data_IF_368547752945
#
_entry.id   IF_368547752945
#
_cell.length_a   1.000
_cell.length_b   1.000
_cell.length_c   1.000
_cell.angle_alpha   90.00
_cell.angle_beta   90.00
_cell.angle_gamma   90.00
#
_symmetry.space_group_name_H-M   'P 1'
#
loop_
_entity.id
_entity.type
_entity.pdbx_description
1 polymer ?
#
# COMPACT_ATOMS: atom_id res chain seq x y z
N UNK A 1 31.23 -19.77 -79.49
CA UNK A 1 31.77 -20.61 -78.56
C UNK A 1 31.59 -20.17 -77.11
N UNK A 2 31.29 -21.41 -76.16
CA UNK A 2 30.83 -21.66 -74.77
C UNK A 2 29.40 -20.57 -74.11
N UNK A 3 28.43 -21.80 -74.09
CA UNK A 3 28.02 -22.67 -72.90
C UNK A 3 27.64 -21.91 -71.93
N UNK A 4 26.41 -21.81 -71.78
CA UNK A 4 25.33 -22.61 -70.78
C UNK A 4 25.89 -22.49 -69.21
N UNK A 5 24.73 -22.09 -68.39
CA UNK A 5 24.70 -22.93 -67.14
C UNK A 5 22.79 -22.51 -66.59
N UNK A 6 22.59 -23.75 -66.50
CA UNK A 6 20.74 -23.63 -65.98
C UNK A 6 21.39 -24.30 -64.70
N UNK A 7 20.21 -23.79 -63.48
CA UNK A 7 20.17 -24.35 -62.25
C UNK A 7 19.03 -23.66 -61.25
N UNK A 8 17.72 -24.09 -61.76
CA UNK A 8 16.66 -25.23 -60.58
C UNK A 8 16.54 -24.74 -59.35
N UNK A 9 15.11 -24.28 -59.54
CA UNK A 9 14.34 -24.48 -57.99
C UNK A 9 13.38 -25.51 -58.38
N UNK A 10 13.26 -26.20 -57.51
CA UNK A 10 12.58 -27.39 -57.63
C UNK A 10 12.54 -27.93 -55.81
N UNK A 11 11.88 -28.22 -55.04
CA UNK A 11 9.96 -28.33 -54.59
C UNK A 11 9.74 -28.98 -53.41
N UNK A 12 8.32 -28.73 -53.34
CA UNK A 12 7.98 -29.55 -51.48
C UNK A 12 8.13 -28.47 -50.47
N UNK A 13 6.55 -28.58 -50.33
CA UNK A 13 5.64 -28.09 -49.18
C UNK A 13 4.70 -29.65 -49.02
N UNK A 14 5.07 -30.41 -48.40
CA UNK A 14 3.68 -31.58 -47.59
C UNK A 14 4.12 -31.68 -46.35
N UNK A 15 3.50 -31.93 -45.15
CA UNK A 15 2.03 -32.42 -44.66
C UNK A 15 2.06 -32.50 -42.94
N UNK A 16 0.99 -32.59 -42.47
CA UNK A 16 0.84 -33.76 -40.68
C UNK A 16 0.78 -32.51 -39.98
N UNK A 17 -0.15 -32.29 -39.42
CA UNK A 17 -0.48 -32.27 -37.56
C UNK A 17 -0.38 -33.85 -37.12
N UNK A 18 -0.09 -34.00 -35.59
CA UNK A 18 -0.95 -34.30 -34.62
C UNK A 18 -1.05 -33.50 -33.31
N UNK A 19 -2.11 -33.58 -32.70
CA UNK A 19 -2.10 -32.88 -31.10
C UNK A 19 -2.01 -33.79 -30.06
N UNK A 20 -1.56 -33.36 -28.83
CA UNK A 20 -1.41 -34.22 -27.71
C UNK A 20 -2.35 -33.49 -26.25
N UNK A 21 -3.06 -34.21 -25.96
CA UNK A 21 -3.63 -34.21 -24.83
C UNK A 21 -3.01 -33.81 -23.24
N UNK A 22 -3.50 -32.79 -22.53
CA UNK A 22 -3.75 -32.75 -20.75
C UNK A 22 -2.86 -33.73 -19.94
N UNK A 23 -3.08 -33.72 -18.92
CA UNK A 23 -3.29 -32.94 -17.69
C UNK A 23 -2.34 -32.45 -16.60
N UNK A 24 -2.30 -32.11 -15.70
CA UNK A 24 -2.11 -32.16 -14.16
C UNK A 24 -1.37 -31.22 -13.44
N UNK A 25 -1.14 -30.59 -12.66
CA UNK A 25 -0.61 -31.05 -11.22
C UNK A 25 -1.04 -29.25 -10.50
N UNK A 26 -2.01 -29.37 -9.69
CA UNK A 26 -2.06 -28.15 -8.12
C UNK A 26 -1.17 -28.53 -7.29
N UNK A 27 -0.57 -26.78 -6.91
CA UNK A 27 0.43 -26.84 -5.77
C UNK A 27 0.01 -25.62 -5.21
N UNK A 28 -0.10 -25.34 -3.98
CA UNK A 28 -1.13 -24.50 -3.22
C UNK A 28 0.73 -23.67 -2.21
N UNK A 29 0.56 -22.80 -2.35
CA UNK A 29 1.22 -21.86 -1.36
C UNK A 29 0.88 -22.26 0.51
N UNK A 30 2.32 -22.45 0.90
CA UNK A 30 2.03 -22.88 2.21
C UNK A 30 1.88 -21.65 3.11
N UNK A 31 1.27 -21.02 3.79
CA UNK A 31 1.11 -20.66 5.02
C UNK A 31 2.56 -20.61 6.15
N UNK A 32 3.04 -18.96 6.04
CA UNK A 32 3.90 -19.37 7.17
C UNK A 32 3.69 -18.58 8.09
N UNK A 33 3.79 -19.20 9.64
CA UNK A 33 3.33 -18.58 10.74
C UNK A 33 4.64 -18.19 10.90
N UNK A 34 4.81 -16.76 11.89
CA UNK A 34 5.44 -16.01 12.52
C UNK A 34 4.89 -15.73 13.71
N UNK A 35 5.56 -16.48 14.65
CA UNK A 35 5.62 -16.26 16.18
C UNK A 35 6.30 -14.93 16.87
N UNK A 36 5.45 -13.73 17.79
CA UNK A 36 5.70 -13.43 18.94
C UNK A 36 4.94 -12.42 18.84
N UNK A 37 4.93 -11.81 20.37
CA UNK A 37 4.84 -11.91 21.66
C UNK A 37 3.49 -11.11 22.35
N UNK A 38 2.75 -11.81 23.24
CA UNK A 38 2.01 -11.05 24.44
C UNK A 38 2.37 -9.92 24.75
N UNK A 39 2.06 -9.11 24.64
CA UNK A 39 2.18 -7.68 25.46
C UNK A 39 0.74 -7.42 26.23
N UNK A 40 0.87 -7.14 27.62
CA UNK A 40 -0.29 -6.83 28.12
C UNK A 40 -0.60 -5.24 28.20
N UNK A 41 -1.29 -4.76 27.90
CA UNK A 41 -1.69 -3.44 28.50
C UNK A 41 -3.23 -3.35 29.05
N UNK A 42 -4.10 -2.82 30.40
CA UNK A 42 -4.79 -2.44 30.81
C UNK A 42 -5.96 -1.42 29.78
N UNK A 43 -7.07 -1.64 30.47
CA UNK A 43 -8.29 -1.15 29.78
C UNK A 43 -8.15 -0.09 30.78
N UNK A 44 -8.31 1.01 30.13
CA UNK A 44 -8.96 2.15 31.45
C UNK A 44 -9.94 3.30 30.03
N UNK A 45 -11.54 3.46 30.33
CA UNK A 45 -12.37 4.00 29.52
C UNK A 45 -12.00 5.70 30.11
N UNK A 46 -12.69 6.45 28.98
CA UNK A 46 -12.91 7.44 29.23
C UNK A 46 -13.38 8.14 27.63
N UNK A 47 -14.48 8.23 26.94
CA UNK A 47 -15.69 8.86 26.91
C UNK A 47 -15.06 10.29 26.63
N UNK A 48 -16.09 10.46 25.22
CA UNK A 48 -16.64 11.91 24.50
C UNK A 48 -16.26 12.37 22.89
N UNK A 49 -17.28 12.40 22.37
CA UNK A 49 -16.81 13.18 20.95
C UNK A 49 -17.66 12.68 20.10
N UNK A 50 -19.13 13.38 19.71
CA UNK A 50 -19.96 13.39 18.47
C UNK A 50 -19.10 13.13 17.49
N UNK A 51 -19.76 12.02 17.00
CA UNK A 51 -19.85 11.17 15.45
C UNK A 51 -20.98 11.97 14.81
N UNK A 52 -21.10 13.01 13.71
CA UNK A 52 -21.76 13.42 12.82
C UNK A 52 -21.68 12.18 11.60
N UNK A 53 -22.62 11.76 11.11
CA UNK A 53 -23.18 10.84 10.22
C UNK A 53 -23.63 12.10 8.92
N UNK A 54 -22.74 11.93 7.65
CA UNK A 54 -23.24 12.75 6.70
C UNK A 54 -23.17 11.52 5.16
N UNK A 55 -24.44 11.49 4.73
CA UNK A 55 -25.07 10.42 3.56
C UNK A 55 -23.81 10.55 2.65
N UNK A 56 -23.41 9.44 1.87
CA UNK A 56 -22.93 9.60 0.60
C UNK A 56 -23.88 9.44 -0.28
N UNK A 57 -24.65 9.86 -1.22
CA UNK A 57 -24.59 9.43 -2.49
C UNK A 57 -25.06 10.57 -3.70
N UNK A 58 -24.78 11.08 -4.66
CA UNK A 58 -24.78 11.44 -5.98
C UNK A 58 -24.33 11.38 -7.00
N UNK A 59 -24.52 10.24 -7.66
CA UNK A 59 -23.91 9.89 -9.08
C UNK A 59 -24.13 10.76 -10.02
N UNK A 60 -23.29 11.96 -11.04
CA UNK A 60 -23.74 11.38 -12.12
C UNK A 60 -22.66 12.20 -13.19
N UNK A 61 -21.99 11.04 -14.17
CA UNK A 61 -20.63 11.73 -14.86
C UNK A 61 -21.31 11.79 -15.90
N UNK A 62 -21.58 12.93 -16.97
CA UNK A 62 -22.05 13.12 -18.27
C UNK A 62 -20.84 13.27 -19.21
N UNK A 63 -20.34 12.57 -20.14
CA UNK A 63 -19.60 12.63 -21.02
C UNK A 63 -20.17 13.37 -22.07
N UNK A 64 -19.92 14.26 -22.97
CA UNK A 64 -19.83 15.19 -24.27
C UNK A 64 -18.71 14.91 -25.04
N UNK A 65 -18.12 13.70 -26.36
CA UNK A 65 -17.47 13.86 -27.04
C UNK A 65 -18.34 14.76 -28.14
N UNK A 66 -17.65 15.60 -28.56
CA UNK A 66 -18.06 16.45 -29.85
C UNK A 66 -16.62 15.91 -30.77
N UNK A 67 -17.27 15.18 -32.09
CA UNK A 67 -16.98 15.38 -33.27
C UNK A 67 -16.40 16.08 -34.56
N UNK A 68 -15.30 16.17 -34.51
CA UNK A 68 -14.54 17.37 -35.53
C UNK A 68 -15.22 16.91 -37.15
N UNK A 69 -15.47 17.59 -37.79
CA UNK A 69 -16.07 17.35 -39.45
C UNK A 69 -14.69 17.71 -40.06
N UNK A 70 -13.92 17.06 -40.88
CA UNK A 70 -12.59 17.56 -42.38
C UNK A 70 -13.58 17.57 -43.77
N UNK A 71 -12.95 18.74 -44.15
CA UNK A 71 -13.50 18.50 -45.33
C UNK A 71 -11.74 19.21 -46.03
N UNK A 72 -12.08 18.35 -47.13
CA UNK A 72 -10.85 18.83 -47.84
C UNK A 72 -11.85 19.71 -49.03
N UNK A 73 -10.49 20.30 -50.02
CA UNK A 73 -10.46 20.64 -51.10
C UNK A 73 -9.32 21.88 -52.08
N UNK A 74 -8.18 20.90 -52.27
CA UNK A 74 -7.66 22.10 -53.67
C UNK A 74 -7.95 23.47 -53.76
N UNK A 75 -6.82 23.88 -54.32
CA UNK A 75 -5.56 24.86 -55.32
C UNK A 75 -4.82 24.89 -55.45
N UNK A 76 -4.10 24.56 -56.19
CA UNK A 76 -2.90 25.03 -57.24
C UNK A 76 -3.00 25.91 -58.00
N UNK A 77 -1.60 26.89 -58.27
CA UNK A 77 -0.77 26.91 -59.45
C UNK A 77 0.46 27.07 -59.20
N UNK A 78 1.52 26.39 -60.42
CA UNK A 78 2.65 26.30 -60.74
C UNK A 78 3.04 27.80 -61.69
N UNK A 79 4.15 28.02 -60.95
CA UNK A 79 5.25 28.67 -62.06
C UNK A 79 6.78 29.05 -61.70
N UNK A 80 7.40 28.08 -61.95
CA UNK A 80 8.78 29.14 -63.11
C UNK A 80 9.77 29.95 -61.79
N UNK A 81 10.90 30.36 -61.90
CA UNK A 81 12.18 29.13 -61.92
C UNK A 81 13.31 30.24 -61.67
N UNK A 82 14.20 29.48 -60.92
CA UNK A 82 15.72 30.21 -61.69
C UNK A 82 16.51 29.06 -60.37
N UNK A 83 17.34 28.66 -60.64
CA UNK A 83 18.79 27.84 -60.30
C UNK A 83 20.00 28.20 -59.30
N UNK A 84 20.44 27.47 -58.17
CA UNK A 84 21.40 27.04 -57.37
C UNK A 84 22.55 28.01 -57.00
N UNK A 85 23.66 27.96 -56.49
CA UNK A 85 23.99 27.13 -55.46
C UNK A 85 25.10 27.27 -53.88
N UNK A 86 24.65 26.31 -53.28
CA UNK A 86 25.72 25.64 -52.24
C UNK A 86 26.35 26.67 -51.08
N UNK A 87 26.33 25.29 -50.12
CA UNK A 87 27.09 26.08 -48.71
C UNK A 87 26.01 25.36 -47.03
N UNK A 88 25.42 24.08 -47.02
CA UNK A 88 26.78 23.18 -46.15
C UNK A 88 26.06 23.48 -44.77
N UNK A 89 25.48 22.62 -44.23
CA UNK A 89 25.70 21.76 -42.75
C UNK A 89 24.49 21.89 -42.05
N UNK A 90 24.46 19.91 -41.91
CA UNK A 90 23.53 19.20 -40.60
C UNK A 90 24.23 19.28 -39.51
N UNK A 91 23.39 18.49 -38.78
CA UNK A 91 22.36 17.76 -38.48
C UNK A 91 22.08 17.52 -36.84
N UNK A 92 21.11 16.84 -36.68
CA UNK A 92 20.08 16.24 -36.07
C UNK A 92 19.06 16.33 -34.90
N UNK A 93 18.08 15.13 -35.00
CA UNK A 93 18.12 14.19 -34.57
C UNK A 93 17.25 13.71 -32.81
N UNK A 94 16.10 13.16 -32.90
CA UNK A 94 15.79 12.55 -31.72
C UNK A 94 15.17 13.16 -30.09
N UNK A 95 14.14 13.05 -30.45
CA UNK A 95 13.15 13.01 -28.99
C UNK A 95 12.98 11.60 -28.48
N UNK A 96 13.53 11.37 -27.83
CA UNK A 96 13.11 10.35 -26.82
C UNK A 96 12.76 10.77 -25.45
N UNK A 97 11.28 9.98 -25.19
CA UNK A 97 10.48 10.80 -24.11
C UNK A 97 11.28 10.05 -22.65
N UNK A 98 11.19 11.00 -21.53
CA UNK A 98 11.44 10.31 -20.20
C UNK A 98 9.74 11.02 -19.72
N UNK A 99 9.59 9.93 -18.71
CA UNK A 99 8.77 9.64 -17.62
C UNK A 99 9.38 10.41 -16.47
N UNK A 100 8.29 11.01 -15.47
CA UNK A 100 8.83 11.48 -14.27
C UNK A 100 8.73 10.52 -13.09
N UNK A 101 9.31 10.32 -12.41
CA UNK A 101 9.24 9.91 -11.08
C UNK A 101 9.35 10.92 -9.95
N UNK A 102 8.42 11.17 -9.06
CA UNK A 102 7.88 12.03 -8.12
C UNK A 102 8.11 11.31 -6.93
N UNK A 103 8.71 12.71 -6.07
CA UNK A 103 8.82 12.59 -4.72
C UNK A 103 8.59 13.74 -3.93
N UNK A 104 7.94 13.98 -3.36
CA UNK A 104 7.73 14.31 -2.11
C UNK A 104 8.30 15.40 -1.75
N UNK A 105 7.64 16.95 -1.17
CA UNK A 105 7.42 16.64 -0.02
C UNK A 105 6.29 18.30 0.90
N UNK A 106 5.57 18.01 1.45
CA UNK A 106 4.60 18.53 1.61
C UNK A 106 5.07 20.37 2.77
N UNK A 107 4.27 21.22 2.88
CA UNK A 107 3.74 21.57 3.61
C UNK A 107 4.75 22.98 4.37
N UNK A 108 3.87 24.17 3.44
CA UNK A 108 3.20 25.13 4.80
C UNK A 108 2.61 26.40 4.16
N UNK A 109 1.73 26.43 4.37
CA UNK A 109 0.28 27.99 4.61
C UNK A 109 0.47 28.53 3.57
N UNK A 110 -0.74 28.69 4.12
CA UNK A 110 -1.67 30.29 2.85
C UNK A 110 -0.92 31.27 3.11
N UNK A 111 -0.90 31.96 1.82
CA UNK A 111 -0.78 33.32 2.13
C UNK A 111 -1.44 33.59 0.46
N UNK A 112 -2.88 33.72 0.68
CA UNK A 112 -2.92 34.52 -0.88
C UNK A 112 -2.15 35.17 -1.35
N UNK A 113 -1.76 34.55 -2.70
CA UNK A 113 -1.15 35.46 -3.69
C UNK A 113 -1.55 35.76 -4.83
N UNK A 114 -3.29 35.58 -4.90
CA UNK A 114 -3.55 35.76 -6.49
C UNK A 114 -3.46 37.23 -7.21
N UNK A 115 -2.22 37.29 -7.46
CA UNK A 115 -2.21 38.61 -7.84
C UNK A 115 -1.14 38.36 -9.10
N UNK A 116 -0.77 37.89 -9.44
CA UNK A 116 -0.42 37.18 -10.87
C UNK A 116 -1.01 36.78 -12.36
N UNK A 117 -2.64 36.87 -12.17
CA UNK A 117 -2.97 36.41 -12.93
C UNK A 117 -3.98 38.09 -13.74
N UNK A 118 -3.92 39.05 -13.30
CA UNK A 118 -4.70 40.28 -13.95
C UNK A 118 -3.92 40.94 -14.94
N UNK A 119 -2.80 41.12 -14.95
CA UNK A 119 -1.95 41.74 -16.06
C UNK A 119 -2.23 40.99 -17.56
N UNK A 120 -2.40 40.25 -17.97
CA UNK A 120 -2.47 39.24 -19.04
C UNK A 120 -3.92 39.34 -19.70
N UNK A 121 -5.19 39.22 -18.45
CA UNK A 121 -6.68 39.49 -18.71
C UNK A 121 -6.49 40.90 -19.30
N UNK A 122 -6.44 41.73 -18.16
CA UNK A 122 -6.56 43.41 -19.26
C UNK A 122 -6.45 43.98 -20.27
N UNK A 123 -5.79 43.29 -20.94
CA UNK A 123 -5.64 44.55 -22.19
C UNK A 123 -6.30 43.53 -23.52
N UNK A 124 -6.29 42.04 -23.11
CA UNK A 124 -7.16 41.76 -23.82
C UNK A 124 -9.15 41.61 -23.48
N UNK A 125 -9.09 42.12 -22.07
CA UNK A 125 -10.54 42.50 -21.94
C UNK A 125 -11.15 44.07 -22.66
N UNK A 126 -9.56 44.65 -22.66
CA UNK A 126 -9.92 45.76 -23.25
C UNK A 126 -10.60 46.06 -24.82
N UNK A 127 -9.46 44.89 -24.94
CA UNK A 127 -10.14 45.22 -26.51
C UNK A 127 -11.63 44.58 -26.92
N UNK A 128 -11.71 43.27 -26.23
CA UNK A 128 -13.10 42.59 -26.50
C UNK A 128 -14.19 43.80 -25.95
N UNK A 129 -14.25 44.69 -24.80
CA UNK A 129 -15.14 45.48 -24.30
C UNK A 129 -15.32 46.33 -25.87
N UNK A 130 -14.13 47.11 -27.20
CA UNK A 130 -14.06 47.74 -27.87
C UNK A 130 -14.66 47.48 -28.85
N UNK A 131 -14.76 45.87 -28.90
CA UNK A 131 -15.39 45.20 -29.78
C UNK A 131 -16.73 45.27 -30.23
N UNK A 132 -17.30 44.57 -28.70
CA UNK A 132 -18.38 45.09 -28.34
C UNK A 132 -18.85 46.28 -29.09
N UNK A 133 -18.40 47.27 -28.45
CA UNK A 133 -19.12 48.71 -29.12
C UNK A 133 -19.17 48.88 -30.57
N UNK A 134 -18.47 48.09 -30.95
CA UNK A 134 -18.47 48.19 -32.60
C UNK A 134 -19.46 47.79 -33.01
N UNK A 135 -19.53 45.98 -32.23
CA UNK A 135 -20.64 45.19 -32.84
C UNK A 135 -21.65 45.98 -32.29
N UNK A 136 -22.16 46.80 -31.47
CA UNK A 136 -23.59 47.05 -30.54
C UNK A 136 -23.99 48.95 -31.84
N UNK A 137 -22.75 48.86 -32.04
CA UNK A 137 -22.93 50.22 -33.06
C UNK A 137 -23.31 49.61 -35.14
N UNK A 138 -22.83 48.63 -35.04
CA UNK A 138 -23.68 47.92 -36.41
C UNK A 138 -24.81 47.28 -36.03
N UNK A 139 -25.35 46.73 -35.01
CA UNK A 139 -26.59 46.53 -35.00
C UNK A 139 -28.06 47.93 -34.85
N UNK A 140 -26.96 48.69 -34.13
CA UNK A 140 -27.63 49.97 -33.64
C UNK A 140 -27.78 50.94 -35.52
N UNK A 141 -27.15 50.58 -35.89
CA UNK A 141 -27.06 51.43 -37.50
C UNK A 141 -27.99 50.54 -38.77
N UNK A 142 -28.11 49.15 -38.06
CA UNK A 142 -29.06 48.26 -39.05
C UNK A 142 -30.02 48.66 -38.57
N UNK A 143 -30.89 48.84 -37.94
CA UNK A 143 -32.17 48.82 -37.07
C UNK A 143 -32.84 50.21 -37.07
N UNK A 144 -31.84 51.53 -37.51
CA UNK A 144 -32.14 52.43 -37.70
C UNK A 144 -32.25 52.55 -39.45
N UNK A 145 -31.11 52.19 -40.35
CA UNK A 145 -31.72 51.47 -41.86
C UNK A 145 -32.86 51.21 -41.85
N UNK A 146 -33.45 50.05 -40.94
CA UNK A 146 -34.62 49.18 -41.34
C UNK A 146 -35.80 50.14 -40.95
N UNK A 147 -35.65 51.30 -40.12
CA UNK A 147 -36.82 51.77 -39.71
C UNK A 147 -36.74 53.20 -40.70
N UNK A 148 -35.74 53.52 -41.07
CA UNK A 148 -36.08 54.78 -42.35
C UNK A 148 -36.12 53.85 -43.62
N UNK A 149 -35.73 52.60 -43.62
CA UNK A 149 -36.74 51.95 -44.97
C UNK A 149 -38.18 51.82 -45.00
N UNK A 150 -38.48 51.52 -43.64
CA UNK A 150 -39.95 51.70 -43.66
C UNK A 150 -41.08 52.97 -43.90
N UNK A 151 -40.20 53.80 -43.30
CA UNK A 151 -40.68 55.02 -43.17
C UNK A 151 -40.55 55.57 -44.87
N UNK A 152 -39.81 55.39 -45.44
CA UNK A 152 -39.31 55.83 -46.83
C UNK A 152 -40.55 55.30 -47.89
N UNK A 153 -40.63 54.43 -47.70
CA UNK A 153 -42.15 53.69 -48.24
C UNK A 153 -43.27 54.48 -48.15
N UNK A 154 -43.38 55.08 -47.19
CA UNK A 154 -44.89 56.23 -46.85
C UNK A 154 -44.46 57.58 -47.46
N UNK A 155 -43.39 57.88 -48.24
CA UNK A 155 -43.43 59.38 -49.04
C UNK A 155 -43.20 59.18 -50.37
N UNK A 156 -43.27 60.40 -50.88
CA UNK A 156 -44.10 60.80 -52.07
C UNK A 156 -42.73 60.58 -53.05
N UNK A 157 -41.49 60.31 -52.53
CA UNK A 157 -40.20 59.80 -53.19
C UNK A 157 -39.35 59.09 -52.80
N UNK A 158 -40.17 58.36 -52.89
CA UNK A 158 -39.67 56.76 -51.71
C UNK A 158 -37.90 56.56 -52.69
N UNK A 159 -37.61 56.56 -54.18
CA UNK A 159 -36.14 56.47 -54.64
C UNK A 159 -35.09 57.13 -53.99
N UNK A 160 -35.40 58.49 -53.93
CA UNK A 160 -34.58 59.39 -53.54
C UNK A 160 -34.41 58.84 -52.31
N UNK A 161 -35.27 58.66 -50.68
CA UNK A 161 -35.47 58.37 -49.14
C UNK A 161 -34.51 57.37 -49.59
N UNK A 162 -34.64 56.28 -49.94
CA UNK A 162 -33.85 54.93 -49.90
C UNK A 162 -32.64 55.13 -50.03
N UNK A 163 -31.88 55.97 -51.10
CA UNK A 163 -30.95 56.18 -51.49
C UNK A 163 -30.12 57.30 -50.30
N UNK A 164 -31.06 57.95 -50.09
CA UNK A 164 -30.27 58.48 -48.76
C UNK A 164 -30.13 58.10 -47.53
N UNK A 165 -31.15 57.16 -47.52
CA UNK A 165 -31.16 56.19 -45.67
C UNK A 165 -29.84 55.31 -46.08
N UNK A 166 -29.65 54.30 -47.47
CA UNK A 166 -28.12 53.61 -48.03
C UNK A 166 -27.22 54.51 -47.83
N UNK A 167 -27.02 56.06 -48.03
CA UNK A 167 -25.84 56.17 -48.09
C UNK A 167 -25.58 56.77 -46.53
N UNK A 168 -26.54 57.37 -45.61
CA UNK A 168 -26.15 57.29 -44.45
C UNK A 168 -25.76 56.08 -43.41
N UNK A 169 -26.29 54.99 -44.34
CA UNK A 169 -26.00 53.48 -43.56
C UNK A 169 -24.37 53.42 -43.94
N UNK A 170 -23.74 53.34 -45.28
CA UNK A 170 -22.79 53.12 -45.82
C UNK A 170 -21.57 53.79 -45.71
N UNK A 171 -21.97 55.26 -44.93
CA UNK A 171 -20.84 56.14 -44.22
C UNK A 171 -20.66 55.34 -42.88
N UNK A 172 -21.97 55.42 -41.97
CA UNK A 172 -21.57 54.60 -41.11
C UNK A 172 -20.67 53.55 -40.73
N UNK A 173 -20.99 52.72 -41.75
CA UNK A 173 -20.42 50.97 -41.95
C UNK A 173 -19.01 51.77 -42.26
N UNK A 174 -18.68 52.23 -43.05
CA UNK A 174 -17.46 52.75 -43.07
C UNK A 174 -16.45 53.32 -42.05
N UNK A 175 -17.08 54.24 -41.28
CA UNK A 175 -16.33 54.37 -39.93
C UNK A 175 -16.28 53.08 -38.87
N UNK A 176 -17.32 52.45 -38.45
CA UNK A 176 -16.73 51.25 -38.20
C UNK A 176 -15.76 50.02 -38.60
N UNK A 177 -15.77 50.19 -39.87
CA UNK A 177 -14.91 49.20 -40.32
C UNK A 177 -13.96 49.94 -40.37
N UNK A 178 -13.42 51.44 -40.15
CA UNK A 178 -12.44 52.14 -39.66
C UNK A 178 -11.63 51.46 -38.60
N UNK A 179 -12.47 51.80 -37.68
CA UNK A 179 -12.06 51.52 -36.30
C UNK A 179 -11.65 49.85 -36.31
N UNK A 180 -12.79 49.03 -36.61
CA UNK A 180 -12.32 47.38 -36.73
C UNK A 180 -11.27 47.69 -37.08
N UNK A 181 -10.55 47.90 -38.18
CA UNK A 181 -9.38 47.92 -38.51
C UNK A 181 -8.06 48.28 -37.45
N UNK A 182 -8.72 49.69 -37.18
CA UNK A 182 -7.05 50.14 -35.97
C UNK A 182 -7.08 49.11 -34.96
N UNK A 183 -8.54 48.59 -34.04
CA UNK A 183 -8.67 47.78 -33.38
C UNK A 183 -7.43 46.07 -33.71
N UNK A 184 -7.73 45.84 -34.65
CA UNK A 184 -7.08 44.49 -35.07
C UNK A 184 -5.66 44.70 -35.19
N UNK A 185 -5.19 45.93 -35.98
CA UNK A 185 -3.74 46.63 -35.75
C UNK A 185 -3.21 46.55 -34.90
N UNK A 186 -3.68 47.07 -33.96
CA UNK A 186 -3.15 47.14 -32.48
C UNK A 186 -3.14 45.75 -31.87
N UNK A 187 -4.02 44.74 -32.19
CA UNK A 187 -4.00 43.72 -31.31
C UNK A 187 -3.06 42.59 -32.35
N UNK A 188 -2.87 42.54 -33.16
CA UNK A 188 -1.34 41.97 -34.02
C UNK A 188 -0.54 42.66 -33.18
N UNK A 189 -0.11 43.69 -33.11
CA UNK A 189 0.76 44.60 -33.13
C UNK A 189 1.50 44.14 -31.23
N UNK A 190 0.56 43.71 -30.07
CA UNK A 190 1.23 43.39 -29.32
C UNK A 190 1.15 41.90 -29.35
N UNK A 191 0.18 41.06 -30.19
CA UNK A 191 0.50 39.60 -30.41
C UNK A 191 2.18 39.38 -30.48
N UNK A 192 2.55 40.28 -31.98
CA UNK A 192 3.89 40.47 -32.06
C UNK A 192 4.92 40.73 -30.87
N UNK A 193 4.53 41.51 -29.87
CA UNK A 193 5.41 42.25 -28.59
C UNK A 193 5.41 41.05 -27.28
N UNK A 194 4.23 40.27 -27.75
CA UNK A 194 4.53 39.17 -26.29
C UNK A 194 4.94 38.05 -27.17
N UNK A 195 5.10 37.78 -28.45
CA UNK A 195 5.91 36.45 -29.06
C UNK A 195 7.38 37.05 -28.61
N UNK A 196 7.56 38.38 -29.04
CA UNK A 196 8.87 38.93 -28.99
C UNK A 196 9.69 38.64 -27.75
N UNK A 197 9.08 38.67 -27.03
CA UNK A 197 8.96 38.96 -25.28
C UNK A 197 9.98 37.62 -24.73
N UNK A 198 8.27 36.57 -25.20
CA UNK A 198 8.68 34.95 -24.93
C UNK A 198 9.53 34.46 -25.89
N UNK A 199 10.05 34.82 -26.68
CA UNK A 199 10.95 34.18 -27.46
C UNK A 199 13.03 34.76 -26.86
N UNK A 200 12.62 36.12 -26.22
CA UNK A 200 13.56 36.14 -25.37
C UNK A 200 14.08 36.13 -24.03
N UNK A 201 13.40 36.03 -23.24
CA UNK A 201 12.89 35.09 -22.33
C UNK A 201 12.90 33.78 -22.20
N UNK A 202 12.75 33.16 -23.30
CA UNK A 202 13.15 31.80 -23.67
C UNK A 202 14.86 31.28 -24.27
N UNK A 203 15.35 32.05 -24.89
CA UNK A 203 16.39 32.24 -25.45
C UNK A 203 17.42 32.77 -23.80
N UNK A 204 17.23 33.24 -23.48
CA UNK A 204 17.81 33.62 -22.01
C UNK A 204 17.59 32.62 -20.96
N UNK A 205 17.16 31.70 -21.03
CA UNK A 205 17.03 30.74 -20.50
C UNK A 205 17.51 29.33 -20.82
N UNK A 206 17.47 29.51 -22.06
CA UNK A 206 18.36 28.11 -23.42
C UNK A 206 20.26 28.95 -22.71
N UNK A 207 20.59 29.90 -22.73
CA UNK A 207 22.02 30.55 -22.28
C UNK A 207 22.03 30.31 -20.99
N UNK A 208 21.52 30.38 -19.97
CA UNK A 208 21.63 30.33 -18.81
C UNK A 208 21.74 28.85 -18.13
N UNK A 209 20.59 27.87 -19.04
CA UNK A 209 20.98 26.33 -18.86
C UNK A 209 21.92 26.14 -19.93
N UNK A 210 22.77 26.44 -20.44
CA UNK A 210 22.96 25.90 -21.96
C UNK A 210 24.43 25.07 -21.07
N UNK A 211 25.25 26.03 -20.05
CA UNK A 211 27.01 25.34 -19.51
C UNK A 211 26.33 24.07 -18.64
N UNK A 212 24.72 23.88 -17.98
CA UNK A 212 24.61 22.97 -17.22
C UNK A 212 24.27 21.67 -18.16
N UNK A 213 23.64 21.93 -19.39
CA UNK A 213 23.43 21.16 -20.46
C UNK A 213 24.47 20.34 -20.87
N UNK A 214 25.32 21.44 -21.41
CA UNK A 214 26.78 20.46 -21.62
C UNK A 214 27.73 19.97 -20.82
N UNK A 215 27.47 19.97 -19.79
CA UNK A 215 27.91 19.71 -18.13
C UNK A 215 27.51 17.94 -18.00
N UNK A 216 26.01 18.40 -18.40
CA UNK A 216 25.21 16.62 -18.03
C UNK A 216 25.78 15.91 -19.39
N UNK A 217 25.57 16.60 -20.74
CA UNK A 217 26.27 15.57 -21.92
C UNK A 217 27.62 15.44 -21.55
N UNK A 218 28.58 15.55 -21.13
CA UNK A 218 29.93 14.89 -20.90
C UNK A 218 29.94 14.45 -19.74
N UNK A 219 28.92 14.26 -18.87
CA UNK A 219 28.63 13.56 -17.83
C UNK A 219 28.08 12.14 -18.47
N UNK A 220 27.26 12.04 -19.12
CA UNK A 220 26.40 10.98 -19.34
C UNK A 220 27.62 10.32 -20.82
N UNK A 221 28.63 11.09 -21.40
CA UNK A 221 29.32 10.72 -22.30
C UNK A 221 30.42 9.57 -21.49
N UNK A 222 30.92 10.01 -20.89
CA UNK A 222 31.85 9.27 -19.93
C UNK A 222 31.34 8.43 -19.23
N UNK A 223 30.35 8.21 -18.31
CA UNK A 223 29.28 7.51 -18.10
C UNK A 223 29.06 5.82 -18.78
N UNK A 224 29.07 6.55 -20.09
CA UNK A 224 28.89 5.30 -21.10
C UNK A 224 30.11 4.78 -21.64
N UNK A 225 31.03 5.68 -21.82
CA UNK A 225 32.60 4.92 -22.06
C UNK A 225 32.83 4.13 -20.48
N UNK A 226 32.63 4.47 -19.57
CA UNK A 226 33.13 3.85 -18.37
C UNK A 226 32.26 2.31 -17.97
N UNK A 227 31.16 2.47 -18.69
CA UNK A 227 30.28 1.12 -18.56
C UNK A 227 30.98 0.57 -19.98
N UNK A 228 31.03 0.74 -20.95
CA UNK A 228 31.32 -0.27 -21.98
C UNK A 228 33.16 -0.66 -21.38
N UNK A 229 33.60 0.08 -20.79
CA UNK A 229 35.28 -0.42 -20.32
C UNK A 229 35.21 -1.17 -19.05
N UNK A 230 34.05 -0.90 -18.43
CA UNK A 230 33.54 -2.03 -17.02
C UNK A 230 33.42 -3.86 -17.69
N UNK A 231 32.04 -3.16 -19.06
CA UNK A 231 31.85 -4.41 -19.25
C UNK A 231 33.07 -5.27 -20.28
N UNK A 232 33.72 -4.64 -20.86
CA UNK A 232 35.34 -5.12 -21.66
C UNK A 232 35.60 -6.23 -20.28
N UNK A 233 36.32 -5.35 -19.12
CA UNK A 233 36.90 -6.07 -17.85
C UNK A 233 35.98 -7.03 -17.27
N UNK A 234 35.05 -7.19 -17.32
CA UNK A 234 33.64 -8.22 -16.70
C UNK A 234 33.71 -9.49 -17.71
N UNK A 235 33.99 -8.92 -18.80
CA UNK A 235 34.40 -10.05 -19.82
C UNK A 235 35.59 -10.85 -20.01
N UNK A 236 36.61 -9.93 -19.94
CA UNK A 236 37.55 -10.72 -19.50
C UNK A 236 37.68 -11.33 -18.21
N UNK A 237 37.28 -11.09 -17.03
CA UNK A 237 37.22 -11.29 -15.98
C UNK A 237 36.63 -12.78 -16.00
N UNK A 238 35.14 -12.65 -16.20
CA UNK A 238 34.48 -14.20 -16.70
C UNK A 238 35.43 -15.17 -17.49
N UNK A 239 35.37 -14.54 -18.50
CA UNK A 239 37.05 -15.68 -19.40
C UNK A 239 37.44 -16.19 -18.58
N UNK A 240 38.50 -15.38 -17.91
CA UNK A 240 39.04 -15.72 -17.05
C UNK A 240 39.38 -16.48 -15.90
N UNK A 241 37.75 -16.76 -15.36
CA UNK A 241 37.36 -17.67 -14.14
C UNK A 241 36.70 -18.72 -14.88
N UNK A 242 36.09 -18.76 -16.57
CA UNK A 242 35.44 -19.82 -16.32
C UNK A 242 36.06 -20.99 -16.67
N UNK A 243 37.43 -21.33 -16.59
CA UNK A 243 38.39 -22.71 -16.74
C UNK A 243 38.12 -23.32 -14.94
N UNK A 244 37.89 -22.57 -13.80
CA UNK A 244 38.13 -22.41 -12.36
C UNK A 244 36.52 -22.85 -12.37
N UNK A 245 35.42 -21.95 -12.62
CA UNK A 245 33.98 -22.58 -12.65
C UNK A 245 34.02 -23.66 -13.17
N UNK A 246 34.37 -24.37 -14.38
CA UNK A 246 33.98 -25.59 -14.78
C UNK A 246 34.47 -26.71 -14.25
N UNK A 247 35.83 -26.26 -13.32
CA UNK A 247 36.44 -27.06 -12.50
C UNK A 247 35.68 -27.57 -11.02
N UNK A 248 35.04 -26.37 -10.75
CA UNK A 248 34.48 -26.01 -9.61
C UNK A 248 33.01 -27.07 -9.78
N UNK A 249 32.49 -26.73 -11.07
CA UNK A 249 30.99 -27.66 -11.03
C UNK A 249 31.40 -28.75 -11.38
N UNK A 250 32.63 -29.39 -11.84
CA UNK A 250 33.05 -30.72 -11.93
C UNK A 250 32.81 -31.34 -10.70
N UNK A 251 33.74 -30.43 -9.56
CA UNK A 251 34.46 -30.86 -8.47
C UNK A 251 32.80 -31.22 -7.47
N UNK A 252 31.69 -30.15 -7.73
CA UNK A 252 30.09 -30.41 -7.14
C UNK A 252 30.15 -32.07 -7.58
N UNK A 253 29.63 -31.99 -8.91
CA UNK A 253 29.06 -33.22 -9.15
C UNK A 253 29.64 -34.03 -8.79
N UNK A 254 31.17 -34.40 -9.14
CA UNK A 254 32.06 -35.64 -8.23
C UNK A 254 31.25 -35.59 -6.77
N UNK A 255 31.47 -35.37 -5.48
CA UNK A 255 30.84 -35.17 -4.74
C UNK A 255 29.52 -35.14 -4.52
N UNK A 256 28.32 -34.55 -5.01
CA UNK A 256 26.99 -35.52 -5.12
C UNK A 256 27.01 -36.76 -5.33
N UNK A 257 27.53 -37.53 -6.54
CA UNK A 257 28.48 -39.15 -6.69
C UNK A 257 28.67 -39.40 -5.44
N UNK A 258 29.92 -39.15 -4.86
CA UNK A 258 30.41 -39.56 -3.58
C UNK A 258 29.28 -39.92 -2.46
N UNK A 259 29.34 -38.90 -2.80
CA UNK A 259 27.52 -38.81 -1.28
C UNK A 259 26.62 -39.71 -1.73
N UNK A 260 26.14 -39.95 -2.77
CA UNK A 260 25.09 -40.78 -3.18
C UNK A 260 25.73 -42.17 -3.19
N UNK A 261 26.96 -42.37 -3.59
CA UNK A 261 27.75 -43.64 -3.11
C UNK A 261 27.84 -44.17 -1.71
N UNK A 262 28.13 -43.73 -0.77
CA UNK A 262 28.42 -43.54 0.43
C UNK A 262 26.69 -43.43 0.72
N UNK A 263 25.71 -42.71 0.85
CA UNK A 263 24.40 -43.60 1.43
C UNK A 263 24.05 -44.45 0.57
N UNK A 264 24.20 -44.83 -0.60
CA UNK A 264 23.96 -46.63 -0.90
C UNK A 264 25.24 -47.71 0.25
N UNK A 265 26.03 -47.20 0.54
CA UNK A 265 27.24 -48.17 0.98
C UNK A 265 26.65 -48.17 2.81
N UNK A 266 26.47 -46.80 3.36
CA UNK A 266 26.12 -46.53 4.70
C UNK A 266 24.35 -47.10 4.86
N UNK A 267 23.78 -47.33 4.28
CA UNK A 267 22.43 -47.76 3.75
C UNK A 267 22.19 -48.73 5.20
N UNK A 268 22.06 -48.59 6.40
CA UNK A 268 21.93 -49.40 7.23
C UNK A 268 20.74 -50.50 6.29
N UNK A 269 20.79 -51.69 6.67
CA UNK A 269 19.98 -52.91 5.74
C UNK A 269 18.71 -52.93 6.71
N UNK A 270 17.53 -52.75 5.80
CA UNK A 270 16.47 -52.73 6.52
C UNK A 270 16.22 -53.74 7.23
N UNK A 271 16.73 -54.46 7.75
CA UNK A 271 17.07 -55.50 9.12
C UNK A 271 17.36 -54.68 10.52
N UNK A 272 18.65 -53.77 9.99
CA UNK A 272 18.74 -52.87 10.93
C UNK A 272 18.15 -51.59 11.45
N UNK A 273 17.85 -51.05 10.45
CA UNK A 273 16.74 -49.71 10.28
C UNK A 273 15.31 -50.37 11.05
N UNK A 274 15.23 -51.78 10.58
CA UNK A 274 13.97 -52.42 11.99
C UNK A 274 13.91 -52.50 13.33
N UNK A 275 15.47 -52.88 13.71
CA UNK A 275 15.79 -53.30 15.05
C UNK A 275 15.85 -52.21 15.64
N UNK A 276 16.83 -50.97 15.05
CA UNK A 276 16.72 -49.47 15.55
C UNK A 276 15.19 -49.23 16.03
N UNK A 277 14.04 -49.42 15.19
CA UNK A 277 12.61 -49.05 15.13
C UNK A 277 12.33 -49.54 16.52
N UNK A 278 12.45 -50.91 16.17
CA UNK A 278 11.83 -51.64 17.71
C UNK A 278 12.14 -51.45 18.79
N UNK A 279 13.66 -51.58 18.77
CA UNK A 279 14.40 -50.59 20.18
C UNK A 279 13.99 -49.34 20.44
N UNK A 280 13.38 -48.56 19.57
CA UNK A 280 13.09 -47.21 19.80
C UNK A 280 11.69 -47.55 20.90
N UNK A 281 10.62 -48.27 20.16
CA UNK A 281 9.67 -48.16 20.55
C UNK A 281 9.33 -48.89 21.92
N UNK A 282 10.28 -49.76 22.02
CA UNK A 282 10.45 -50.69 23.44
C UNK A 282 10.61 -49.57 24.54
N UNK A 283 11.55 -48.67 23.94
CA UNK A 283 12.07 -48.04 24.99
C UNK A 283 10.86 -46.90 25.60
N UNK A 284 10.30 -46.37 24.49
CA UNK A 284 9.01 -45.77 24.66
C UNK A 284 8.02 -46.20 25.36
N UNK A 285 7.58 -47.35 25.37
CA UNK A 285 6.71 -48.19 25.89
C UNK A 285 7.04 -48.34 27.57
N UNK A 286 8.10 -48.81 27.87
CA UNK A 286 9.10 -49.05 28.97
C UNK A 286 9.00 -47.85 30.14
N UNK A 287 9.22 -46.41 28.94
CA UNK A 287 9.50 -45.10 29.75
C UNK A 287 7.61 -44.86 30.50
N UNK A 288 6.94 -45.26 29.41
CA UNK A 288 4.89 -45.61 29.80
C UNK A 288 4.76 -46.37 30.95
N UNK A 289 5.14 -47.13 30.84
CA UNK A 289 5.15 -48.07 31.82
C UNK A 289 5.62 -47.67 33.39
N UNK A 290 6.53 -47.14 33.21
CA UNK A 290 7.47 -46.28 34.86
C UNK A 290 6.79 -45.50 35.11
N UNK A 291 6.08 -44.23 34.20
CA UNK A 291 4.92 -43.72 34.85
C UNK A 291 4.03 -43.63 35.31
N UNK A 292 3.11 -44.75 34.69
CA UNK A 292 2.01 -45.21 35.05
C UNK A 292 2.17 -46.37 36.75
N UNK A 293 3.62 -46.94 36.55
CA UNK A 293 3.94 -47.21 38.06
C UNK A 293 4.11 -46.42 39.25
N UNK A 294 5.12 -44.99 38.72
CA UNK A 294 4.99 -44.43 39.48
C UNK A 294 3.42 -43.29 40.38
N UNK A 295 2.71 -42.98 39.40
CA UNK A 295 1.14 -42.73 39.15
C UNK A 295 0.38 -43.72 40.41
N UNK A 296 0.58 -44.87 40.42
CA UNK A 296 0.21 -46.16 41.05
C UNK A 296 0.56 -46.07 42.58
N UNK A 297 2.25 -45.86 42.45
CA UNK A 297 2.47 -46.09 44.20
C UNK A 297 2.34 -44.73 44.57
N UNK A 298 2.04 -43.22 43.82
CA UNK A 298 2.00 -42.15 44.62
C UNK A 298 0.35 -41.84 45.06
N UNK A 299 -0.42 -42.83 44.39
CA UNK A 299 -2.05 -42.55 44.61
C UNK A 299 -2.02 -43.44 46.09
N UNK A 300 -1.30 -44.60 45.83
CA UNK A 300 -1.13 -45.55 47.20
C UNK A 300 -1.08 -44.84 48.49
N UNK A 301 0.62 -44.93 48.44
CA UNK A 301 0.75 -43.56 49.73
C UNK A 301 0.10 -42.79 50.36
N UNK A 302 -0.88 -41.94 49.14
CA UNK A 302 -1.57 -40.76 49.09
C UNK A 302 -3.16 -41.37 50.44
N UNK A 303 -3.21 -42.37 49.91
CA UNK A 303 -4.64 -42.99 50.35
C UNK A 303 -3.82 -43.86 52.03
N UNK A 304 -2.77 -44.16 51.86
CA UNK A 304 -2.21 -44.66 52.98
C UNK A 304 -2.22 -43.19 54.46
N UNK A 305 -1.25 -42.23 53.74
CA UNK A 305 -1.56 -40.85 54.34
C UNK A 305 -2.82 -40.52 55.15
N UNK A 306 -3.68 -40.12 54.37
CA UNK A 306 -5.16 -40.33 54.80
C UNK A 306 -5.79 -41.39 55.72
N UNK A 307 -5.48 -42.55 55.35
CA UNK A 307 -5.89 -43.52 56.79
C UNK A 307 -4.81 -43.65 57.90
N UNK A 308 -3.62 -43.24 57.73
CA UNK A 308 -3.17 -42.44 59.25
C UNK A 308 -3.12 -41.66 59.69
N UNK A 309 -3.86 -40.09 59.10
CA UNK A 309 -4.02 -39.45 59.61
C UNK A 309 -5.55 -39.45 60.43
N UNK A 310 -6.47 -40.15 59.65
CA UNK A 310 -7.70 -40.48 60.44
C UNK A 310 -7.11 -41.71 61.63
N UNK A 311 -6.60 -42.67 61.48
CA UNK A 311 -6.46 -42.99 62.44
C UNK A 311 -5.52 -42.55 64.23
N UNK A 312 -4.86 -41.42 63.49
CA UNK A 312 -4.41 -40.37 64.40
C UNK A 312 -5.56 -40.01 65.33
N UNK A 313 -6.14 -38.85 64.24
CA UNK A 313 -7.50 -38.29 65.04
C UNK A 313 -8.20 -39.13 65.75
N UNK A 314 -8.53 -39.99 65.28
CA UNK A 314 -9.46 -41.15 66.37
C UNK A 314 -8.46 -41.50 67.74
N UNK A 315 -7.21 -41.66 67.37
CA UNK A 315 -6.51 -42.03 68.76
C UNK A 315 -6.56 -40.86 69.22
N UNK A 316 -6.50 -39.43 69.16
CA UNK A 316 -6.67 -38.26 69.98
C UNK A 316 -7.62 -38.17 70.61
N UNK A 317 -8.87 -38.55 69.84
CA UNK A 317 -10.70 -38.47 70.87
C UNK A 317 -10.69 -39.36 71.22
N UNK A 318 -10.45 -40.64 71.33
CA UNK A 318 -9.99 -41.99 72.05
C UNK A 318 -9.16 -41.61 73.47
N UNK A 319 -8.53 -40.94 73.90
CA UNK A 319 -7.45 -40.34 74.64
C UNK A 319 -8.32 -39.23 75.66
N UNK A 320 -8.80 -38.38 74.39
CA UNK A 320 -9.72 -37.55 75.42
C UNK A 320 -11.15 -37.70 75.91
N UNK A 321 -11.39 -38.64 75.49
CA UNK A 321 -12.79 -38.97 76.01
C UNK A 321 -12.28 -40.13 77.63
N UNK A 322 -11.13 -41.11 77.56
CA UNK A 322 -10.54 -41.61 77.80
C UNK A 322 -10.45 -40.77 79.52
N UNK A 323 -9.74 -39.25 78.98
CA UNK A 323 -8.96 -38.45 80.45
C UNK A 323 -10.56 -37.97 80.87
N UNK A 324 -11.91 -37.16 79.90
CA UNK A 324 -12.82 -37.09 80.85
C UNK A 324 -13.56 -37.53 81.36
N UNK A 325 -13.61 -39.18 80.98
CA UNK A 325 -13.75 -40.32 81.66
C UNK A 325 -13.55 -40.92 83.32
N UNK A 326 -11.63 -40.53 83.30
CA UNK A 326 -11.10 -40.96 84.44
C UNK A 326 -11.60 -39.47 85.34
N UNK A 327 -11.44 -38.64 85.09
CA UNK A 327 -11.95 -37.32 85.54
C UNK A 327 -13.33 -37.38 86.12
N UNK A 328 -14.51 -37.71 85.55
CA UNK A 328 -15.39 -37.87 85.89
C UNK A 328 -15.70 -39.15 86.97
N UNK A 329 -14.90 -40.13 87.11
CA UNK A 329 -14.78 -41.04 87.89
C UNK A 329 -13.45 -40.26 89.27
N UNK A 330 -12.94 -39.89 89.28
CA UNK A 330 -12.40 -39.19 90.44
C UNK A 330 -13.33 -37.96 90.73
N UNK A 331 -13.71 -36.82 90.34
CA UNK A 331 -15.32 -36.19 90.89
C UNK A 331 -16.13 -37.07 91.59
N UNK A 332 -16.40 -37.92 91.26
CA UNK A 332 -17.30 -39.01 91.63
C UNK A 332 -17.01 -39.38 93.15
N UNK A 333 -15.76 -40.21 93.00
CA UNK A 333 -15.32 -40.64 94.29
C UNK A 333 -14.60 -39.85 94.90
N UNK A 334 -14.25 -38.64 95.29
CA UNK A 334 -14.24 -37.18 95.95
C UNK A 334 -15.46 -36.44 96.39
N UNK A 335 -16.45 -36.50 95.80
CA UNK A 335 -17.95 -36.41 95.98
C UNK A 335 -18.30 -37.32 97.24
N UNK A 336 -17.97 -38.99 96.67
CA UNK A 336 -18.58 -39.62 97.78
C UNK A 336 -17.42 -39.49 99.05
N UNK A 337 -16.40 -39.14 99.01
CA UNK A 337 -15.78 -39.26 99.83
C UNK A 337 -15.84 -37.77 101.15
N UNK A 338 -16.45 -36.69 99.81
CA UNK A 338 -16.70 -35.40 101.10
C UNK A 338 -17.98 -35.79 101.52
N UNK A 339 -19.19 -36.64 100.90
CA UNK A 339 -20.72 -37.20 101.22
C UNK A 339 -20.31 -38.53 103.12
N UNK A 340 -18.72 -38.62 102.88
CA UNK A 340 -18.54 -39.59 103.74
C UNK A 340 -18.29 -38.91 105.33
N UNK A 341 -17.79 -38.11 104.47
CA UNK A 341 -16.58 -36.99 106.04
C UNK A 341 -18.14 -36.10 106.60
N UNK A 342 -19.43 -35.72 105.45
CA UNK A 342 -20.36 -35.31 106.48
C UNK A 342 -20.60 -35.56 107.17
N UNK A 343 -21.18 -37.13 106.75
CA UNK A 343 -22.01 -37.76 107.23
C UNK A 343 -20.93 -38.82 109.00
N UNK A 344 -19.75 -38.73 108.40
CA UNK A 344 -18.66 -38.74 110.42
C UNK A 344 -18.99 -37.80 110.75
N UNK A 345 -18.69 -36.15 110.42
CA UNK A 345 -19.09 -35.56 111.22
C UNK A 345 -20.55 -35.37 111.84
N UNK A 346 -21.59 -35.37 110.88
CA UNK A 346 -22.46 -35.77 111.74
C UNK A 346 -22.85 -36.33 112.72
N UNK A 347 -22.66 -37.34 112.61
CA UNK A 347 -22.16 -38.58 114.08
C UNK A 347 -21.44 -38.76 115.04
N UNK A 348 -20.27 -37.36 115.00
CA UNK A 348 -19.52 -37.06 115.81
C UNK A 348 -20.16 -35.93 116.68
N UNK A 349 -21.17 -34.83 115.86
CA UNK A 349 -21.85 -33.73 116.82
C UNK A 349 -23.02 -34.72 117.42
N UNK A 350 -23.48 -35.88 116.99
CA UNK A 350 -24.39 -36.70 117.71
C UNK A 350 -23.65 -37.25 118.87
N UNK A 351 -22.82 -38.18 119.00
CA UNK A 351 -22.18 -38.58 120.12
C UNK A 351 -21.60 -37.94 121.07
N UNK A 352 -20.95 -36.17 120.81
CA UNK A 352 -20.57 -35.40 121.65
C UNK A 352 -22.03 -34.26 122.07
N UNK A 353 -23.21 -34.29 121.65
CA UNK A 353 -24.41 -34.29 121.81
C UNK A 353 -24.73 -35.10 123.25
N UNK A 354 -24.55 -36.44 123.34
CA UNK A 354 -24.99 -37.66 123.92
C UNK A 354 -24.22 -37.26 125.08
N UNK A 355 -22.64 -37.35 124.90
CA UNK A 355 -21.92 -37.16 126.03
C UNK A 355 -22.07 -35.95 126.99
N UNK A 356 -22.56 -34.64 126.42
CA UNK A 356 -23.04 -33.66 127.29
C UNK A 356 -24.10 -34.26 127.84
N UNK A 357 -25.00 -34.75 127.32
CA UNK A 357 -26.39 -34.97 128.30
C UNK A 357 -26.20 -35.96 128.98
N UNK A 358 -25.25 -36.59 129.05
CA UNK A 358 -24.59 -38.07 129.68
C UNK A 358 -23.76 -37.66 130.90
N UNK A 359 -22.81 -36.02 131.14
CA UNK A 359 -22.13 -35.47 131.90
C UNK A 359 -22.96 -34.78 132.68
N UNK A 360 -24.55 -34.43 132.29
CA UNK A 360 -25.12 -33.20 133.24
C UNK A 360 -25.85 -34.42 134.36
N UNK A 361 -26.21 -35.88 134.59
CA UNK A 361 -26.48 -36.35 135.45
C UNK A 361 -25.30 -37.74 136.32
#
# INVERSE_FOLDING_TARGET
>A
MSLNRLGSRLVSRLSQLPPFLSPGLSRSPRTSLVSAPRSVFRSTFLANGKFFASCASCVLAAALTMSAPAVAQSVTPASSGAARPAGALAPAAASGEQAMSATKAQGATNAEGTDNAGNAAAPESDFDARQKVLDQRTEENNYRYGIAEHDCYSKFFVNYCLNKARDSMRSVQADIRKEQLALDGEQRTQRARVRDEQAAIKRAQDEASAPQRAADDARNAQAYEDKQRQHQLDQAQRAAEAPQRSANAQAYQEKQRQHALDQAQRGISPSQAAANQQAYDQKQGDFQRKLDEARAQGAQKAQERVQKQQSFEKKQADAAQHKADVEARQKQAAEKAEQKRQDALKQQQQEEQQKQQQQQQ
#
